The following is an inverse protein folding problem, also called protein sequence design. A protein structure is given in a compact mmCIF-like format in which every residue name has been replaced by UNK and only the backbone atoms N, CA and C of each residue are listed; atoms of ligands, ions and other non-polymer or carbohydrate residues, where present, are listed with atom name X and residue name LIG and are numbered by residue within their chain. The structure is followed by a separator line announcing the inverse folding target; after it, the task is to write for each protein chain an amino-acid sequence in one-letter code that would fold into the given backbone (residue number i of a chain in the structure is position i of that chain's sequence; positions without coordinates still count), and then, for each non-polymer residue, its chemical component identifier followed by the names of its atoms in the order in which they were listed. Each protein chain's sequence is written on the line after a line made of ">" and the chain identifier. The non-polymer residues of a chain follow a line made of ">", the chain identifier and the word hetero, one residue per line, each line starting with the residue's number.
data_IF_277301850412
#
_entry.id   IF_277301850412
#
_cell.length_a   1.000
_cell.length_b   1.000
_cell.length_c   1.000
_cell.angle_alpha   90.00
_cell.angle_beta   90.00
_cell.angle_gamma   90.00
#
_symmetry.space_group_name_H-M   'P 1'
#
loop_
_entity.id
_entity.type
_entity.pdbx_description
1 polymer ?
#
# COMPACT_ATOMS: atom_id res chain seq x y z
N UNK A 1 -3.06 30.38 -0.36
CA UNK A 1 -4.59 30.96 0.26
C UNK A 1 -5.07 30.08 0.99
N UNK A 2 -5.09 30.46 2.21
CA UNK A 2 -5.72 30.03 3.62
C UNK A 2 -6.82 30.54 3.60
N UNK A 3 -8.03 29.92 4.35
CA UNK A 3 -9.68 30.19 4.85
C UNK A 3 -9.41 29.28 6.44
N UNK A 4 -9.81 30.44 7.38
CA UNK A 4 -9.73 30.06 8.61
C UNK A 4 -11.34 30.12 8.96
N UNK A 5 -11.60 29.42 9.66
CA UNK A 5 -13.17 29.84 11.22
C UNK A 5 -12.59 29.64 11.94
N UNK A 6 -12.80 30.91 13.06
CA UNK A 6 -12.88 30.64 14.53
C UNK A 6 -14.41 30.80 14.67
N UNK A 7 -14.56 29.29 15.87
CA UNK A 7 -15.61 29.74 16.23
C UNK A 7 -15.42 28.54 17.59
N UNK A 8 -16.63 28.52 18.52
CA UNK A 8 -16.86 27.81 19.67
C UNK A 8 -17.84 26.66 19.56
N UNK A 9 -18.79 27.72 18.25
CA UNK A 9 -20.19 26.48 17.90
C UNK A 9 -19.84 26.47 17.07
N UNK A 10 -20.22 24.65 17.61
CA UNK A 10 -20.39 23.15 17.36
C UNK A 10 -21.13 23.41 15.86
N UNK A 11 -22.28 24.15 15.68
CA UNK A 11 -23.16 24.21 15.03
C UNK A 11 -22.80 25.00 13.64
N UNK A 12 -22.36 25.90 14.23
CA UNK A 12 -21.24 27.09 13.00
C UNK A 12 -20.39 26.26 11.82
N UNK A 13 -19.28 25.55 12.92
CA UNK A 13 -18.81 24.54 12.44
C UNK A 13 -19.01 23.78 12.12
N UNK A 14 -20.25 22.69 12.15
CA UNK A 14 -20.64 21.65 11.12
C UNK A 14 -21.39 22.37 9.95
N UNK A 15 -21.78 23.40 9.79
CA UNK A 15 -22.25 23.93 8.77
C UNK A 15 -21.07 24.18 7.79
N UNK A 16 -20.43 25.20 8.27
CA UNK A 16 -19.79 25.67 7.56
C UNK A 16 -18.80 24.70 6.62
N UNK A 17 -18.51 23.70 7.56
CA UNK A 17 -17.44 22.24 7.36
C UNK A 17 -18.30 21.78 6.18
N UNK A 18 -19.87 21.48 6.18
CA UNK A 18 -20.89 21.16 4.76
C UNK A 18 -20.84 21.76 3.60
N UNK A 19 -20.49 23.32 4.10
CA UNK A 19 -20.34 24.35 2.66
C UNK A 19 -19.04 24.04 1.60
N UNK A 20 -18.24 23.77 2.74
CA UNK A 20 -16.82 24.00 1.91
C UNK A 20 -17.00 22.60 1.25
N UNK A 21 -17.47 21.38 2.29
CA UNK A 21 -17.31 20.26 1.14
C UNK A 21 -17.68 19.92 -0.03
N UNK A 22 -19.19 20.88 0.20
CA UNK A 22 -19.98 21.44 -1.16
C UNK A 22 -19.04 21.66 -2.00
N UNK A 23 -18.42 22.75 -2.12
CA UNK A 23 -16.87 23.33 -3.08
C UNK A 23 -15.57 22.73 -3.03
N UNK A 24 -15.53 22.01 -2.61
CA UNK A 24 -14.15 21.43 -2.08
C UNK A 24 -13.10 22.36 -1.37
N UNK A 25 -13.78 23.17 -0.77
CA UNK A 25 -12.24 23.75 -0.15
C UNK A 25 -11.77 23.24 1.12
N UNK A 26 -10.89 23.57 1.59
CA UNK A 26 -10.12 23.20 2.99
C UNK A 26 -10.13 24.40 3.88
N UNK A 27 -10.80 24.05 5.53
CA UNK A 27 -10.88 25.30 6.21
C UNK A 27 -10.41 24.67 7.54
N UNK A 28 -9.03 25.52 7.27
CA UNK A 28 -8.41 25.34 9.09
C UNK A 28 -10.23 26.10 9.88
N UNK A 29 -9.39 25.34 11.22
CA UNK A 29 -10.74 25.33 12.18
C UNK A 29 -9.82 25.53 13.67
N UNK A 30 -9.94 27.14 13.86
CA UNK A 30 -9.42 27.82 15.57
C UNK A 30 -10.66 27.65 16.44
N UNK A 31 -10.64 26.82 17.91
CA UNK A 31 -11.28 27.05 18.45
C UNK A 31 -11.07 28.94 19.59
N UNK A 32 -11.99 29.01 20.30
CA UNK A 32 -11.84 30.76 20.69
C UNK A 32 -10.76 30.83 21.77
N UNK A 33 -10.39 29.82 22.24
CA UNK A 33 -9.16 29.50 23.49
C UNK A 33 -7.81 29.09 22.50
N UNK A 34 -7.53 28.97 21.56
CA UNK A 34 -6.40 28.61 20.70
C UNK A 34 -5.55 30.03 20.43
N UNK A 35 -4.40 29.83 20.96
CA UNK A 35 -3.24 30.53 20.86
C UNK A 35 -3.09 31.14 18.85
N UNK A 36 -3.89 32.32 18.51
CA UNK A 36 -4.20 32.59 17.29
C UNK A 36 -2.85 33.46 16.75
N UNK A 37 -2.17 32.52 15.13
CA UNK A 37 -1.10 33.50 14.69
C UNK A 37 -1.82 33.06 13.02
N UNK A 38 -2.15 33.99 12.52
CA UNK A 38 -2.81 34.41 10.95
C UNK A 38 -1.61 33.92 10.25
N UNK A 39 -2.30 32.96 9.55
CA UNK A 39 -1.12 32.61 8.17
C UNK A 39 -0.75 33.19 7.93
N UNK A 40 0.72 33.94 7.21
CA UNK A 40 0.94 34.98 6.28
C UNK A 40 0.19 35.18 4.57
N UNK A 41 -0.28 33.80 4.95
CA UNK A 41 -1.26 33.60 3.05
C UNK A 41 -3.23 33.74 3.39
N UNK A 42 -3.49 34.64 4.21
CA UNK A 42 -4.81 34.21 5.00
C UNK A 42 -5.69 35.35 3.71
N UNK A 43 -6.70 34.49 2.87
CA UNK A 43 -7.37 35.02 1.69
C UNK A 43 -8.56 35.09 2.82
N UNK A 44 -8.96 34.62 3.35
CA UNK A 44 -10.67 34.42 4.11
C UNK A 44 -10.76 33.96 5.52
N UNK A 45 -11.07 34.85 6.38
CA UNK A 45 -11.34 34.84 7.89
C UNK A 45 -13.18 34.53 7.72
N UNK A 46 -13.36 33.82 8.61
CA UNK A 46 -14.58 33.34 8.79
C UNK A 46 -14.68 33.10 10.15
N UNK A 47 -15.71 34.40 10.69
CA UNK A 47 -15.82 34.44 12.22
C UNK A 47 -17.33 33.37 12.48
N UNK A 48 -16.98 32.62 13.79
CA UNK A 48 -18.34 32.28 14.24
C UNK A 48 -19.04 33.71 14.91
N UNK A 49 -20.69 33.96 15.18
CA UNK A 49 -21.43 34.94 15.44
C UNK A 49 -20.58 34.79 17.43
N UNK A 50 -20.22 33.80 17.51
CA UNK A 50 -19.88 33.45 19.00
C UNK A 50 -18.60 34.16 18.87
N UNK A 51 -17.60 33.79 18.36
CA UNK A 51 -16.32 35.04 18.16
C UNK A 51 -16.40 35.96 17.57
N UNK A 52 -17.43 36.92 17.79
CA UNK A 52 -17.31 38.46 17.53
C UNK A 52 -17.10 38.94 18.75
N UNK A 53 -15.97 38.80 19.42
CA UNK A 53 -15.43 40.36 20.52
C UNK A 53 -15.14 41.20 19.84
N UNK A 54 -14.86 42.41 20.77
CA UNK A 54 -14.20 44.01 20.47
C UNK A 54 -13.49 44.14 19.86
N UNK A 55 -12.12 43.54 20.27
CA UNK A 55 -10.94 43.46 20.24
C UNK A 55 -9.77 42.07 19.71
N UNK A 56 -10.25 41.77 17.96
CA UNK A 56 -10.03 41.34 16.98
C UNK A 56 -8.91 41.95 16.33
N UNK A 57 -7.57 41.93 17.19
CA UNK A 57 -6.24 42.49 16.16
C UNK A 57 -6.24 41.87 15.23
N UNK A 58 -6.98 42.23 14.08
CA UNK A 58 -6.06 41.33 12.97
C UNK A 58 -4.67 42.00 12.39
N UNK A 59 -4.06 41.13 11.72
CA UNK A 59 -2.97 42.20 11.41
C UNK A 59 -2.51 42.73 10.40
N UNK A 60 -2.38 44.21 10.39
CA UNK A 60 -2.34 45.56 9.23
C UNK A 60 -1.10 44.24 7.79
N UNK A 61 -2.26 44.81 6.97
CA UNK A 61 -1.62 44.60 5.89
C UNK A 61 -1.92 43.62 4.79
N UNK A 62 -2.90 42.26 5.78
CA UNK A 62 -3.76 41.19 4.63
C UNK A 62 -4.85 41.76 3.82
N UNK A 63 -4.83 41.52 2.98
CA UNK A 63 -6.05 41.46 2.13
C UNK A 63 -7.13 40.75 2.72
N UNK A 64 -7.61 40.43 3.94
CA UNK A 64 -8.67 39.27 4.22
C UNK A 64 -10.10 40.33 4.46
N UNK A 65 -10.90 39.06 3.23
CA UNK A 65 -12.17 39.25 3.61
C UNK A 65 -12.55 38.68 4.50
N UNK A 66 -13.09 38.98 5.77
CA UNK A 66 -13.85 38.97 6.92
C UNK A 66 -15.40 38.87 6.66
N UNK A 67 -16.16 37.81 6.99
CA UNK A 67 -17.41 37.15 6.91
C UNK A 67 -17.93 36.81 8.58
N UNK A 68 -18.65 37.28 8.59
CA UNK A 68 -19.43 36.78 10.14
C UNK A 68 -20.28 35.68 9.84
N UNK A 69 -20.47 34.15 10.37
CA UNK A 69 -20.93 33.04 10.08
C UNK A 69 -21.88 33.10 11.37
N UNK A 70 -23.10 32.54 11.45
CA UNK A 70 -24.46 32.03 12.15
C UNK A 70 -24.90 31.28 11.88
N UNK A 71 -25.63 30.49 12.69
CA UNK A 71 -27.09 29.15 11.96
C UNK A 71 -28.45 30.19 12.94
N UNK A 72 -28.45 31.40 13.69
CA UNK A 72 -29.39 31.71 14.37
C UNK A 72 -29.61 33.07 13.70
N UNK A 73 -30.98 33.13 13.13
CA UNK A 73 -31.55 34.28 12.40
C UNK A 73 -31.44 35.51 13.06
N UNK A 74 -31.98 35.39 14.27
CA UNK A 74 -32.15 36.77 15.59
C UNK A 74 -30.32 36.86 16.20
N UNK A 75 -29.98 36.15 16.18
CA UNK A 75 -28.49 36.58 16.16
C UNK A 75 -27.67 37.27 14.93
N UNK A 76 -27.91 36.62 13.68
CA UNK A 76 -27.50 37.27 12.50
C UNK A 76 -28.45 38.91 12.54
N UNK A 77 -29.81 39.10 12.65
CA UNK A 77 -30.28 40.48 12.51
C UNK A 77 -29.27 41.76 13.93
N UNK A 78 -28.51 40.80 14.59
CA UNK A 78 -27.82 41.66 15.92
C UNK A 78 -26.46 41.75 15.80
N UNK A 79 -25.69 41.46 14.56
CA UNK A 79 -24.78 41.56 14.32
C UNK A 79 -24.83 42.44 13.38
N UNK A 80 -23.63 43.57 13.62
CA UNK A 80 -23.67 44.75 12.64
C UNK A 80 -23.06 44.48 11.99
N UNK A 81 -23.02 44.89 9.91
CA UNK A 81 -21.99 44.34 9.33
C UNK A 81 -21.61 45.58 9.12
N UNK A 82 -20.12 45.38 9.41
CA UNK A 82 -18.72 46.31 9.64
C UNK A 82 -18.41 46.10 10.76
N UNK A 83 -18.96 45.68 11.93
CA UNK A 83 -18.25 45.19 12.91
C UNK A 83 -17.34 44.29 13.10
N UNK A 84 -16.16 44.39 14.14
CA UNK A 84 -14.91 44.10 13.69
C UNK A 84 -14.48 44.03 11.80
N UNK A 85 -14.71 44.76 11.11
CA UNK A 85 -14.20 45.08 9.83
C UNK A 85 -14.65 43.98 8.38
N UNK A 86 -16.04 43.04 9.47
CA UNK A 86 -16.57 42.29 8.68
C UNK A 86 -17.72 42.66 7.48
N UNK A 87 -17.34 42.38 6.17
CA UNK A 87 -17.43 42.28 5.20
C UNK A 87 -18.83 42.10 4.75
N UNK A 88 -19.33 40.71 5.63
CA UNK A 88 -20.56 40.71 5.15
C UNK A 88 -21.25 39.46 6.82
N UNK A 89 -22.49 39.27 6.73
CA UNK A 89 -22.98 38.47 8.09
C UNK A 89 -23.81 37.33 6.95
N UNK A 90 -23.35 36.36 7.25
CA UNK A 90 -23.88 34.74 6.74
C UNK A 90 -24.95 34.37 7.81
N UNK A 91 -25.92 33.76 7.39
CA UNK A 91 -27.08 32.76 8.50
C UNK A 91 -27.47 31.64 7.41
N UNK A 92 -26.60 30.62 7.85
CA UNK A 92 -26.56 29.14 7.25
C UNK A 92 -27.85 28.62 7.76
N UNK A 93 -28.61 27.47 6.97
CA UNK A 93 -28.10 27.41 5.57
C UNK A 93 -28.38 28.40 4.74
N UNK A 94 -29.39 29.42 4.80
CA UNK A 94 -29.81 30.39 4.13
C UNK A 94 -29.03 31.18 3.25
N UNK A 95 -27.53 31.48 3.42
CA UNK A 95 -26.71 32.04 3.04
C UNK A 95 -25.63 31.26 2.73
N UNK A 96 -25.92 29.77 2.74
CA UNK A 96 -24.82 28.95 2.36
C UNK A 96 -24.53 29.17 0.72
N UNK A 97 -25.38 29.51 -0.36
CA UNK A 97 -24.97 29.57 -1.97
C UNK A 97 -23.78 30.74 -1.69
N UNK A 98 -24.04 31.41 -1.31
CA UNK A 98 -23.27 33.05 -1.25
C UNK A 98 -21.58 32.39 -0.07
N UNK A 99 -21.93 32.08 0.75
CA UNK A 99 -20.53 31.39 1.44
C UNK A 99 -19.69 30.11 0.71
N UNK A 100 -20.25 29.58 -0.54
CA UNK A 100 -19.68 28.54 -1.64
C UNK A 100 -19.17 29.30 -2.23
N UNK A 101 -19.35 30.43 -2.95
CA UNK A 101 -19.24 31.46 -3.79
C UNK A 101 -18.25 32.10 -3.45
N UNK A 102 -17.87 32.71 -2.20
CA UNK A 102 -16.67 33.25 -1.05
C UNK A 102 -15.61 32.25 -0.90
N UNK A 103 -16.32 31.03 -0.62
CA UNK A 103 -14.92 29.96 -0.61
C UNK A 103 -14.22 29.29 -1.36
N UNK A 104 -14.59 29.74 -2.69
CA UNK A 104 -14.47 29.16 -4.20
C UNK A 104 -13.17 30.49 -4.34
N UNK A 105 -13.87 31.93 -4.68
CA UNK A 105 -12.94 32.78 -4.88
C UNK A 105 -11.97 33.11 -4.11
N UNK A 106 -12.02 32.69 -2.43
CA UNK A 106 -10.69 32.89 -1.28
C UNK A 106 -9.61 31.80 -1.59
N UNK A 107 -9.97 30.30 -2.26
CA UNK A 107 -9.14 29.20 -2.07
C UNK A 107 -8.49 28.83 -3.29
N UNK A 108 -8.86 29.66 -4.28
CA UNK A 108 -8.35 29.90 -5.73
C UNK A 108 -8.72 28.68 -6.39
N UNK A 109 -9.69 27.90 -6.52
CA UNK A 109 -10.48 27.00 -6.64
C UNK A 109 -9.92 26.17 -7.19
N UNK A 110 -9.74 24.93 -6.05
CA UNK A 110 -8.47 23.28 -5.83
C UNK A 110 -9.06 22.62 -6.94
N UNK A 111 -10.67 22.60 -7.18
CA UNK A 111 -11.12 21.60 -7.81
C UNK A 111 -10.93 21.50 -9.22
N UNK A 112 -10.73 23.16 -9.53
CA UNK A 112 -10.46 23.62 -11.14
C UNK A 112 -8.93 22.84 -11.39
N UNK A 113 -8.48 23.47 -10.56
CA UNK A 113 -6.97 22.94 -10.03
C UNK A 113 -6.33 21.66 -10.42
N UNK A 114 -6.82 20.70 -9.75
CA UNK A 114 -7.30 19.17 -9.72
C UNK A 114 -7.53 18.99 -10.56
N UNK A 115 -8.85 19.59 -11.57
CA UNK A 115 -9.24 19.23 -12.89
C UNK A 115 -8.41 19.17 -13.81
N UNK A 116 -7.88 20.24 -14.14
CA UNK A 116 -6.71 20.91 -14.96
C UNK A 116 -5.29 20.16 -14.89
N UNK A 117 -5.10 19.52 -13.87
CA UNK A 117 -4.17 18.54 -13.63
C UNK A 117 -4.06 17.25 -14.37
N UNK A 118 -5.55 17.15 -14.74
CA UNK A 118 -5.75 15.39 -15.46
C UNK A 118 -6.69 14.88 -13.99
N UNK A 119 -6.55 15.22 -12.70
CA UNK A 119 -7.54 14.54 -11.90
C UNK A 119 -9.16 14.19 -12.33
N UNK A 120 -9.63 12.76 -11.91
CA UNK A 120 -11.15 12.65 -11.86
C UNK A 120 -12.08 13.42 -10.68
N UNK A 121 -12.63 14.38 -11.03
CA UNK A 121 -13.26 14.92 -9.77
C UNK A 121 -15.08 13.99 -10.01
N UNK A 122 -15.21 13.67 -8.72
CA UNK A 122 -16.57 12.98 -8.23
C UNK A 122 -16.99 13.83 -7.12
N UNK A 123 -18.47 13.00 -7.16
CA UNK A 123 -18.80 13.82 -5.55
C UNK A 123 -19.45 12.29 -5.09
N UNK A 124 -19.44 12.18 -3.70
CA UNK A 124 -19.88 11.28 -3.11
C UNK A 124 -20.47 11.27 -1.33
N UNK A 125 -20.86 10.62 -1.06
CA UNK A 125 -21.12 10.92 0.61
C UNK A 125 -19.80 10.67 1.39
N UNK A 126 -19.55 11.88 2.49
CA UNK A 126 -18.97 11.58 3.30
C UNK A 126 -19.17 11.32 4.24
N UNK A 127 -20.24 10.69 4.87
CA UNK A 127 -20.48 9.60 6.10
C UNK A 127 -20.52 8.18 5.08
N UNK A 128 -19.94 7.65 4.48
CA UNK A 128 -19.86 6.51 3.47
C UNK A 128 -18.60 6.37 4.20
N UNK A 129 -17.99 4.75 4.29
CA UNK A 129 -17.17 4.02 5.07
C UNK A 129 -15.73 4.51 4.71
N UNK A 130 -14.51 3.68 5.41
CA UNK A 130 -13.20 4.38 5.29
C UNK A 130 -12.66 4.40 3.71
N UNK A 131 -13.55 3.59 2.97
CA UNK A 131 -13.08 3.30 1.36
C UNK A 131 -14.47 3.23 0.59
N UNK A 132 -14.39 4.39 -0.03
CA UNK A 132 -15.56 4.61 -1.82
C UNK A 132 -15.45 3.47 -2.49
N UNK A 133 -16.59 2.73 -3.21
CA UNK A 133 -16.53 2.04 -4.16
C UNK A 133 -16.78 3.11 -5.67
N UNK A 134 -16.21 2.57 -6.53
CA UNK A 134 -16.76 3.05 -7.76
C UNK A 134 -18.53 3.72 -8.40
N UNK A 135 -19.47 2.59 -7.31
CA UNK A 135 -20.96 2.90 -7.64
C UNK A 135 -21.21 4.16 -6.60
N UNK A 136 -20.03 4.32 -5.83
CA UNK A 136 -20.94 5.32 -4.52
C UNK A 136 -20.31 7.14 -4.98
N UNK A 137 -19.57 7.02 -6.60
CA UNK A 137 -19.44 8.26 -7.16
C UNK A 137 -20.71 8.54 -8.08
N UNK A 138 -20.94 9.92 -7.95
CA UNK A 138 -21.30 10.99 -9.24
C UNK A 138 -20.65 11.44 -9.66
N UNK A 139 -20.87 11.70 -10.96
CA UNK A 139 -20.07 12.63 -11.59
C UNK A 139 -21.08 14.40 -11.42
N UNK A 140 -22.45 13.84 -10.66
CA UNK A 140 -22.87 15.51 -10.59
C UNK A 140 -23.31 15.70 -9.02
N UNK A 141 -23.47 16.58 -8.40
CA UNK A 141 -24.00 16.82 -7.13
C UNK A 141 -24.94 16.32 -7.26
N UNK A 142 -25.37 16.28 -5.42
CA UNK A 142 -26.59 15.88 -4.86
C UNK A 142 -26.43 16.36 -3.43
N UNK A 143 -27.53 16.06 -2.46
CA UNK A 143 -27.96 16.36 -1.33
C UNK A 143 -26.89 15.99 -0.42
N UNK A 144 -25.96 16.68 0.12
CA UNK A 144 -25.23 16.24 1.29
C UNK A 144 -23.71 15.67 0.46
N UNK A 145 -23.74 15.62 -0.64
CA UNK A 145 -22.43 15.52 -1.26
C UNK A 145 -21.03 16.44 -1.22
N UNK A 146 -20.11 15.50 -1.17
CA UNK A 146 -18.67 16.06 -1.19
C UNK A 146 -18.39 16.54 -2.24
N UNK A 147 -17.06 16.95 -2.63
CA UNK A 147 -16.72 16.91 -3.67
C UNK A 147 -15.55 16.26 -3.34
N UNK A 148 -15.32 14.65 -4.23
CA UNK A 148 -14.57 14.36 -4.29
C UNK A 148 -13.33 14.08 -5.35
N UNK A 149 -11.80 13.98 -5.23
CA UNK A 149 -10.97 13.48 -6.13
C UNK A 149 -10.13 12.32 -6.29
N UNK A 150 -10.67 11.38 -7.63
CA UNK A 150 -9.74 10.39 -7.51
C UNK A 150 -8.76 10.86 -8.12
N UNK A 151 -7.31 10.35 -7.07
CA UNK A 151 -6.04 10.31 -7.69
C UNK A 151 -5.49 9.20 -8.71
N UNK A 152 -6.44 8.62 -9.64
CA UNK A 152 -6.32 8.01 -10.60
C UNK A 152 -5.39 6.71 -10.33
N UNK A 153 -4.08 6.67 -10.98
CA UNK A 153 -3.12 5.74 -11.45
C UNK A 153 -1.57 6.10 -10.27
N UNK A 154 -2.26 6.89 -8.94
CA UNK A 154 -1.84 6.87 -7.56
C UNK A 154 -2.41 5.68 -6.72
N UNK A 155 -2.47 4.22 -6.95
CA UNK A 155 -1.86 3.54 -5.84
C UNK A 155 -3.02 2.43 -6.32
N UNK A 156 -3.03 1.96 -7.69
CA UNK A 156 -3.87 1.10 -7.98
C UNK A 156 -2.89 -0.08 -7.16
N UNK A 157 -3.53 -0.99 -6.50
CA UNK A 157 -2.97 -2.17 -6.14
C UNK A 157 -3.85 -3.89 -7.03
N UNK A 158 -2.77 -4.92 -6.56
CA UNK A 158 -2.96 -5.70 -7.54
C UNK A 158 -4.09 -6.02 -8.70
N UNK A 159 -3.66 -6.14 -9.74
CA UNK A 159 -4.01 -6.30 -10.74
C UNK A 159 -2.92 -7.36 -11.20
N UNK A 160 -4.08 -8.79 -10.95
CA UNK A 160 -3.23 -10.30 -11.74
C UNK A 160 -3.08 -10.44 -13.10
N UNK A 161 -2.10 -10.05 -13.87
CA UNK A 161 -2.02 -10.30 -15.17
C UNK A 161 -1.88 -8.81 -15.80
N UNK A 162 -0.94 -7.37 -15.41
CA UNK A 162 -0.39 -6.53 -15.14
C UNK A 162 -0.95 -5.36 -15.18
N UNK A 163 -0.10 -4.68 -14.59
CA UNK A 163 0.38 -3.37 -14.46
C UNK A 163 -0.68 -2.24 -13.81
N UNK A 164 -0.39 -1.70 -12.56
CA UNK A 164 -0.31 -0.74 -11.78
C UNK A 164 1.09 -0.71 -10.99
N UNK A 165 1.37 0.56 -11.66
CA UNK A 165 3.26 0.44 -11.83
C UNK A 165 3.42 1.05 -10.14
N UNK A 166 4.97 0.43 -9.65
CA UNK A 166 5.06 -0.01 -8.07
C UNK A 166 4.95 1.70 -7.51
N UNK A 167 5.58 2.57 -8.72
CA UNK A 167 5.53 3.95 -8.03
C UNK A 167 3.93 4.60 -7.66
N UNK A 168 3.12 3.96 -8.06
CA UNK A 168 1.79 4.06 -7.82
C UNK A 168 1.41 3.70 -6.71
N UNK A 169 1.71 2.63 -5.71
CA UNK A 169 1.53 1.54 -4.63
C UNK A 169 3.09 2.35 -4.12
N UNK A 170 3.86 3.04 -4.39
CA UNK A 170 4.87 3.93 -3.43
C UNK A 170 3.93 5.02 -2.72
N UNK A 171 3.67 5.73 -4.04
CA UNK A 171 3.21 7.14 -3.81
C UNK A 171 1.90 6.74 -2.62
N UNK A 172 1.15 6.09 -2.94
CA UNK A 172 -0.21 5.33 -1.85
C UNK A 172 0.62 5.29 -0.77
N UNK A 173 1.50 4.27 -0.30
CA UNK A 173 2.02 3.95 0.75
C UNK A 173 2.42 4.92 1.80
N UNK A 174 3.23 5.90 0.88
CA UNK A 174 4.03 6.90 1.38
C UNK A 174 3.11 8.10 1.94
N UNK A 175 2.15 8.54 0.85
CA UNK A 175 1.51 9.78 1.31
C UNK A 175 0.44 9.43 2.47
N UNK A 176 -0.13 8.14 2.69
CA UNK A 176 -1.32 7.28 4.16
C UNK A 176 0.43 7.70 5.10
N UNK A 177 1.24 7.69 5.05
CA UNK A 177 2.42 7.53 5.81
C UNK A 177 2.45 8.61 6.63
N UNK A 178 2.48 9.85 5.82
CA UNK A 178 2.79 11.14 6.08
C UNK A 178 1.37 11.93 6.31
N UNK A 179 0.81 11.56 5.92
CA UNK A 179 -0.76 12.92 5.76
C UNK A 179 -1.34 11.59 6.59
N UNK A 180 -1.66 11.23 7.56
CA UNK A 180 -2.50 9.74 8.16
C UNK A 180 -4.33 10.75 8.00
N UNK A 181 -5.59 10.20 7.71
CA UNK A 181 -6.55 10.43 7.36
C UNK A 181 -7.23 11.56 6.79
N UNK A 182 -5.67 12.42 5.60
CA UNK A 182 -6.03 13.14 4.81
C UNK A 182 -6.71 12.11 3.37
N UNK A 183 -6.83 11.13 3.01
CA UNK A 183 -7.21 10.55 2.30
C UNK A 183 -8.26 9.39 3.00
N UNK A 184 -9.03 9.42 1.76
CA UNK A 184 -10.35 8.01 1.77
C UNK A 184 -10.13 7.26 0.86
N UNK A 185 -9.57 5.94 0.19
CA UNK A 185 -9.53 5.39 -0.46
C UNK A 185 -10.37 5.16 -1.70
N UNK A 186 -10.38 4.37 -2.84
CA UNK A 186 -11.02 4.46 -3.67
C UNK A 186 -11.48 2.97 -3.80
N UNK A 187 -11.96 2.07 -3.17
CA UNK A 187 -12.01 0.88 -3.56
C UNK A 187 -12.24 0.04 -4.92
N UNK A 188 -11.36 -0.35 -5.88
CA UNK A 188 -11.72 -1.38 -7.08
C UNK A 188 -11.92 -2.72 -7.01
N UNK A 189 -11.85 -3.44 -7.53
CA UNK A 189 -12.20 -4.67 -7.58
C UNK A 189 -10.80 -5.64 -8.09
N UNK A 190 -10.23 -5.16 -8.14
CA UNK A 190 -8.39 -5.19 -8.15
C UNK A 190 -7.37 -4.61 -6.93
N UNK A 191 -8.34 -3.81 -6.17
CA UNK A 191 -7.30 -3.18 -4.82
C UNK A 191 -8.08 -1.39 -5.19
N UNK A 192 -7.69 -1.44 -4.09
CA UNK A 192 -7.66 0.29 -3.74
C UNK A 192 -6.92 1.01 -4.41
N UNK A 193 -7.37 2.23 -4.71
CA UNK A 193 -6.71 3.73 -5.27
C UNK A 193 -6.87 4.79 -4.60
N UNK A 194 -5.96 5.77 -4.30
CA UNK A 194 -5.69 7.20 -3.60
C UNK A 194 -6.86 8.23 -3.95
N UNK A 195 -7.49 8.45 -3.26
CA UNK A 195 -8.61 9.31 -3.39
C UNK A 195 -8.56 9.99 -1.77
N UNK A 196 -9.68 11.24 -2.07
CA UNK A 196 -9.18 12.00 -1.08
C UNK A 196 -10.70 13.12 -1.29
N UNK A 197 -11.10 13.38 -0.26
CA UNK A 197 -12.58 14.92 -0.36
C UNK A 197 -11.88 15.95 -0.63
N UNK A 198 -11.67 16.47 -1.50
CA UNK A 198 -10.89 18.11 -1.99
C UNK A 198 -10.95 18.73 -0.89
N UNK A 199 -11.97 18.83 0.19
CA UNK A 199 -11.93 19.91 1.47
C UNK A 199 -10.85 19.36 2.82
N UNK A 200 -10.36 18.46 2.48
CA UNK A 200 -9.89 17.14 3.75
C UNK A 200 -8.35 17.72 2.96
N UNK A 201 -8.11 18.04 1.92
CA UNK A 201 -6.86 18.50 1.18
C UNK A 201 -6.52 19.74 1.73
N UNK A 202 -5.10 19.61 2.66
CA UNK A 202 -4.81 20.99 2.71
C UNK A 202 -3.97 21.75 0.92
N UNK A 203 -4.23 23.51 1.40
CA UNK A 203 -3.65 23.69 -0.33
C UNK A 203 -2.25 23.27 -0.06
N UNK A 204 -0.71 22.92 0.24
CA UNK A 204 0.44 22.62 0.09
C UNK A 204 0.10 21.12 -0.32
N UNK A 205 -0.98 20.01 0.24
CA UNK A 205 -1.15 18.96 -0.04
C UNK A 205 -1.77 18.96 -1.80
N UNK A 206 -2.77 19.39 -1.66
CA UNK A 206 -3.06 19.88 -3.33
C UNK A 206 -2.04 19.98 -4.63
N UNK A 207 -1.25 21.53 -4.13
CA UNK A 207 0.26 21.63 -4.68
C UNK A 207 0.69 20.57 -5.15
N UNK A 208 1.49 19.67 -3.92
CA UNK A 208 2.58 18.43 -3.79
C UNK A 208 1.59 17.47 -5.28
N UNK A 209 0.33 17.12 -4.87
CA UNK A 209 -0.56 15.80 -6.00
C UNK A 209 -0.78 16.36 -7.17
N UNK A 210 -0.64 17.68 -7.84
CA UNK A 210 -0.80 18.48 -8.79
C UNK A 210 0.74 18.46 -9.44
N UNK A 211 1.90 18.81 -8.70
CA UNK A 211 2.99 18.75 -9.28
C UNK A 211 3.29 16.87 -9.53
N UNK A 212 3.45 15.98 -8.55
CA UNK A 212 3.29 14.25 -8.48
C UNK A 212 3.02 13.93 -9.96
N UNK A 213 1.38 14.78 -10.36
CA UNK A 213 0.88 13.93 -11.48
C UNK A 213 1.39 14.86 -13.42
N UNK A 214 1.36 16.22 -12.44
CA UNK A 214 2.54 16.80 -13.78
C UNK A 214 3.49 16.34 -14.25
N UNK A 215 4.64 16.36 -13.27
CA UNK A 215 5.88 15.87 -13.36
C UNK A 215 6.53 14.80 -13.69
N UNK A 216 5.46 14.22 -12.68
CA UNK A 216 5.60 12.61 -12.19
C UNK A 216 6.54 12.06 -11.49
N UNK A 217 7.00 13.02 -10.46
CA UNK A 217 8.13 12.69 -9.54
C UNK A 217 7.54 11.66 -8.70
N UNK A 218 8.22 10.64 -8.22
CA UNK A 218 7.99 9.52 -7.26
C UNK A 218 7.95 10.43 -5.66
N UNK A 219 6.91 10.28 -4.63
CA UNK A 219 6.90 11.08 -3.70
C UNK A 219 8.34 10.67 -2.64
N UNK A 220 8.22 9.21 -2.26
CA UNK A 220 9.58 9.03 -1.96
C UNK A 220 10.34 7.59 -2.55
N UNK A 221 11.88 8.13 -3.17
CA UNK A 221 12.48 7.35 -3.91
C UNK A 221 12.84 5.76 -2.88
N UNK A 222 13.14 6.28 -1.84
CA UNK A 222 13.07 4.92 -0.87
C UNK A 222 11.65 4.11 -0.63
N UNK A 223 11.06 4.27 -0.43
CA UNK A 223 9.55 2.97 -0.75
C UNK A 223 9.43 2.83 -1.87
N UNK A 224 9.47 3.71 -2.95
CA UNK A 224 9.74 2.44 -4.53
C UNK A 224 10.72 1.90 -4.35
N UNK A 225 12.09 2.17 -4.26
CA UNK A 225 13.11 1.03 -4.41
C UNK A 225 12.64 -0.13 -3.41
N UNK A 226 12.28 0.56 -1.75
CA UNK A 226 12.13 -1.12 -1.13
C UNK A 226 10.77 -2.29 -2.20
N UNK A 227 9.91 -1.31 -2.65
CA UNK A 227 8.92 -2.38 -3.05
C UNK A 227 9.38 -3.18 -4.81
N UNK A 228 10.11 -2.26 -5.52
CA UNK A 228 10.99 -2.80 -6.61
C UNK A 228 11.18 -4.27 -5.73
N UNK A 229 12.28 -4.08 -4.33
CA UNK A 229 12.76 -5.61 -3.77
C UNK A 229 11.63 -6.14 -3.67
N UNK A 230 10.83 -5.55 -2.85
CA UNK A 230 9.88 -6.71 -2.80
C UNK A 230 9.28 -7.40 -4.03
N UNK A 231 8.81 -7.09 -4.32
CA UNK A 231 8.68 -7.21 -5.80
C UNK A 231 9.46 -8.26 -6.38
N UNK A 232 10.64 -8.00 -6.57
CA UNK A 232 11.48 -9.22 -7.16
C UNK A 232 11.60 -10.34 -6.10
N UNK A 233 11.72 -9.89 -5.03
CA UNK A 233 11.98 -11.40 -3.96
C UNK A 233 10.49 -11.90 -3.88
N UNK A 234 9.19 -11.41 -4.58
CA UNK A 234 7.76 -12.20 -4.85
C UNK A 234 8.47 -13.20 -5.59
N UNK A 235 8.64 -12.68 -7.14
CA UNK A 235 8.80 -13.26 -8.36
C UNK A 235 9.60 -14.54 -8.33
N UNK A 236 10.02 -15.60 -7.14
CA UNK A 236 10.63 -16.27 -7.44
C UNK A 236 9.49 -17.16 -7.00
N UNK A 237 8.18 -16.92 -5.92
CA UNK A 237 7.29 -17.41 -5.17
C UNK A 237 6.32 -17.89 -6.61
N UNK A 238 6.00 -16.11 -7.28
CA UNK A 238 5.40 -16.43 -8.53
C UNK A 238 5.40 -17.37 -9.53
N UNK A 239 6.65 -17.19 -10.28
CA UNK A 239 7.01 -17.37 -11.66
C UNK A 239 8.65 -18.44 -12.06
N UNK A 240 9.32 -17.07 -10.96
CA UNK A 240 10.88 -17.75 -11.34
C UNK A 240 10.89 -19.04 -10.98
N UNK A 241 10.85 -19.31 -9.62
CA UNK A 241 10.95 -21.46 -9.60
C UNK A 241 10.86 -21.80 -10.33
N UNK A 242 9.30 -21.73 -11.26
CA UNK A 242 8.85 -22.39 -12.02
C UNK A 242 9.65 -22.76 -13.33
N UNK A 243 10.14 -21.22 -13.72
CA UNK A 243 11.22 -21.24 -14.91
C UNK A 243 12.39 -21.81 -14.64
N UNK A 244 13.00 -21.28 -13.61
CA UNK A 244 14.29 -21.43 -13.40
C UNK A 244 14.35 -23.59 -13.18
N UNK A 245 13.39 -24.09 -12.96
CA UNK A 245 12.91 -25.21 -12.39
C UNK A 245 13.00 -26.17 -14.00
N UNK A 246 11.73 -25.40 -14.74
CA UNK A 246 12.40 -26.18 -16.68
C UNK A 246 13.59 -25.71 -16.77
N UNK A 247 13.98 -24.92 -16.92
CA UNK A 247 15.97 -24.61 -17.28
C UNK A 247 16.87 -25.76 -16.58
N UNK A 248 16.32 -26.23 -15.22
CA UNK A 248 17.51 -27.20 -15.17
C UNK A 248 17.45 -28.19 -15.74
N UNK A 249 18.91 -29.35 -15.57
CA UNK A 249 19.07 -29.86 -16.38
C UNK A 249 18.30 -31.33 -15.19
N UNK A 250 18.27 -32.25 -15.58
CA UNK A 250 17.56 -33.93 -14.70
C UNK A 250 18.28 -33.62 -13.62
N UNK A 251 19.72 -33.93 -13.57
CA UNK A 251 21.04 -34.12 -12.21
C UNK A 251 20.18 -33.04 -11.18
N UNK A 252 20.24 -31.68 -11.37
CA UNK A 252 19.93 -30.43 -11.00
C UNK A 252 18.73 -30.48 -10.51
N UNK A 253 17.94 -30.88 -11.08
CA UNK A 253 16.49 -30.94 -10.46
C UNK A 253 16.50 -32.08 -9.46
N UNK A 254 17.12 -33.47 -9.88
CA UNK A 254 17.23 -34.38 -8.51
C UNK A 254 17.41 -33.72 -7.58
N UNK A 255 18.99 -33.13 -7.44
CA UNK A 255 19.16 -31.94 -6.62
C UNK A 255 17.98 -31.06 -5.01
N UNK A 256 17.65 -30.43 -6.45
CA UNK A 256 16.42 -29.61 -6.37
C UNK A 256 15.36 -30.36 -4.93
N UNK A 257 14.28 -31.40 -5.47
CA UNK A 257 13.83 -32.31 -5.24
C UNK A 257 14.04 -32.36 -3.48
N UNK A 258 15.52 -32.80 -3.37
CA UNK A 258 16.16 -33.56 -2.00
C UNK A 258 16.64 -32.43 -1.26
N UNK A 259 17.03 -31.31 -1.92
CA UNK A 259 17.51 -29.70 -0.90
C UNK A 259 15.85 -29.29 -0.04
N UNK A 260 14.73 -29.29 -0.75
CA UNK A 260 13.69 -28.64 -0.37
C UNK A 260 13.46 -27.53 -0.39
N UNK A 261 11.90 -26.71 -0.46
CA UNK A 261 11.93 -25.77 -1.07
C UNK A 261 12.84 -24.00 -0.70
N UNK A 262 12.63 -24.53 0.94
CA UNK A 262 13.42 -23.20 1.83
C UNK A 262 15.24 -23.54 1.65
N UNK A 263 15.65 -24.01 1.54
CA UNK A 263 17.16 -24.70 1.05
C UNK A 263 17.24 -24.12 -0.17
N UNK A 264 16.78 -24.73 -1.38
CA UNK A 264 16.75 -24.20 -2.67
C UNK A 264 16.66 -22.88 -2.74
N UNK A 265 15.55 -21.93 -2.65
CA UNK A 265 15.33 -20.63 -2.42
C UNK A 265 16.34 -19.50 -1.76
N UNK A 266 16.97 -20.53 -0.46
CA UNK A 266 18.39 -19.40 -0.03
C UNK A 266 19.65 -19.64 -0.63
N UNK A 267 19.40 -20.97 -1.76
CA UNK A 267 20.76 -21.06 -2.49
C UNK A 267 21.07 -20.18 -3.86
N UNK A 268 19.34 -20.02 -4.34
CA UNK A 268 18.85 -18.91 -5.29
C UNK A 268 19.13 -17.57 -4.86
N UNK A 269 18.53 -17.03 -3.81
CA UNK A 269 19.57 -16.13 -3.61
C UNK A 269 21.02 -15.47 -3.35
N UNK A 270 21.73 -16.87 -2.83
CA UNK A 270 23.33 -16.83 -2.30
C UNK A 270 23.79 -16.45 -3.42
N UNK A 271 22.90 -17.40 -4.51
CA UNK A 271 23.59 -17.33 -5.97
C UNK A 271 23.95 -15.65 -7.08
N UNK A 272 22.59 -15.70 -6.63
CA UNK A 272 22.18 -14.42 -7.12
C UNK A 272 22.95 -12.78 -6.80
N UNK A 273 22.86 -12.78 -5.23
CA UNK A 273 23.66 -11.68 -4.43
C UNK A 273 25.60 -12.29 -5.02
N UNK A 274 26.18 -13.51 -4.64
CA UNK A 274 27.05 -14.15 -4.85
C UNK A 274 27.94 -13.82 -6.65
N UNK A 275 26.36 -13.60 -7.50
CA UNK A 275 27.41 -13.31 -8.73
C UNK A 275 27.06 -12.00 -8.85
N UNK A 276 26.34 -11.04 -7.96
CA UNK A 276 26.39 -9.59 -8.21
C UNK A 276 25.22 -9.43 -9.41
N UNK A 277 24.44 -10.39 -9.34
CA UNK A 277 23.31 -9.94 -10.23
C UNK A 277 22.23 -9.22 -9.58
N UNK A 278 21.39 -8.33 -10.45
CA UNK A 278 20.41 -7.74 -10.32
C UNK A 278 19.32 -7.84 -11.25
N UNK A 279 18.09 -8.23 -11.23
CA UNK A 279 17.02 -8.54 -12.13
C UNK A 279 16.51 -7.13 -12.28
N UNK A 280 16.05 -6.65 -13.87
CA UNK A 280 15.16 -5.40 -13.70
C UNK A 280 14.46 -5.08 -13.19
N UNK A 281 13.85 -4.44 -13.19
CA UNK A 281 12.27 -3.84 -12.71
C UNK A 281 11.86 -2.52 -13.28
N UNK A 282 11.02 -2.15 -14.23
CA UNK A 282 10.80 -0.69 -15.08
C UNK A 282 9.79 -0.41 -14.28
N UNK A 283 9.58 -0.87 -13.07
CA UNK A 283 8.33 -0.02 -12.16
C UNK A 283 7.07 -0.80 -12.73
N UNK A 284 6.89 -1.64 -13.71
CA UNK A 284 5.73 -2.26 -13.88
C UNK A 284 5.72 -4.01 -13.97
N UNK A 285 6.92 -4.45 -14.61
CA UNK A 285 7.39 -5.73 -14.78
C UNK A 285 8.81 -6.17 -13.92
N UNK A 286 9.27 -7.59 -13.30
CA UNK A 286 10.28 -7.78 -12.63
C UNK A 286 11.04 -8.98 -14.29
N UNK A 287 11.89 -8.80 -14.93
CA UNK A 287 12.70 -9.57 -15.90
C UNK A 287 13.90 -9.85 -15.26
N UNK A 288 14.00 -11.05 -15.76
CA UNK A 288 15.31 -11.85 -15.02
C UNK A 288 15.78 -12.22 -16.53
N UNK A 289 17.18 -12.54 -17.02
CA UNK A 289 18.21 -13.06 -17.63
C UNK A 289 18.27 -14.46 -17.06
N UNK A 290 17.87 -15.33 -17.32
CA UNK A 290 17.56 -16.64 -16.54
C UNK A 290 18.83 -17.55 -17.34
N UNK A 291 18.83 -17.43 -18.80
CA UNK A 291 20.35 -18.18 -19.12
C UNK A 291 21.74 -17.42 -18.73
N UNK A 292 21.57 -16.24 -17.90
CA UNK A 292 22.84 -15.91 -16.94
C UNK A 292 22.90 -16.30 -15.63
N UNK A 293 22.00 -16.44 -14.80
CA UNK A 293 21.93 -17.10 -13.43
C UNK A 293 21.85 -18.63 -13.57
N UNK A 294 21.08 -19.14 -14.39
CA UNK A 294 20.51 -20.46 -14.21
C UNK A 294 21.81 -21.11 -14.08
N UNK A 295 22.47 -21.32 -15.14
CA UNK A 295 24.12 -21.66 -15.01
C UNK A 295 24.61 -22.21 -13.60
N UNK A 296 24.88 -20.71 -13.16
CA UNK A 296 25.27 -20.67 -11.53
C UNK A 296 24.81 -21.29 -10.66
N UNK A 297 23.48 -20.81 -11.13
CA UNK A 297 22.42 -21.69 -9.69
C UNK A 297 22.66 -23.30 -9.52
N UNK A 298 22.73 -23.64 -10.79
CA UNK A 298 22.84 -25.41 -11.10
C UNK A 298 24.25 -25.64 -10.54
N UNK A 299 25.02 -25.16 -10.90
CA UNK A 299 26.53 -25.48 -10.60
C UNK A 299 26.85 -25.49 -8.92
N UNK A 300 25.49 -24.28 -7.85
CA UNK A 300 25.46 -24.02 -6.66
C UNK A 300 24.80 -24.98 -6.26
N UNK A 301 23.69 -25.39 -6.52
CA UNK A 301 22.76 -26.94 -6.50
C UNK A 301 23.76 -28.06 -6.37
N UNK A 302 24.44 -28.32 -7.45
CA UNK A 302 25.30 -29.61 -7.66
C UNK A 302 26.77 -29.61 -6.32
N UNK A 303 26.73 -28.50 -6.19
CA UNK A 303 27.92 -28.14 -5.23
C UNK A 303 27.22 -28.44 -3.73
N UNK A 304 26.53 -27.82 -3.84
CA UNK A 304 25.28 -28.28 -2.46
C UNK A 304 25.06 -29.67 -2.38
N UNK A 305 25.07 -30.38 -2.68
CA UNK A 305 24.64 -31.87 -2.96
C UNK A 305 25.91 -32.47 -2.62
N UNK A 306 27.21 -32.00 -2.88
CA UNK A 306 28.47 -32.51 -2.58
C UNK A 306 29.12 -32.17 -1.08
N UNK A 307 28.67 -30.98 -0.71
CA UNK A 307 28.47 -30.55 0.90
C UNK A 307 28.17 -31.24 1.89
N UNK A 308 26.39 -31.15 1.52
CA UNK A 308 25.96 -31.92 2.23
C UNK A 308 25.82 -33.61 2.56
N UNK A 309 26.29 -33.84 1.63
CA UNK A 309 26.87 -35.12 1.38
C UNK A 309 27.94 -35.64 2.43
N UNK A 310 27.48 -36.10 3.72
CA UNK A 310 28.50 -36.84 4.30
C UNK A 310 28.74 -38.45 3.90
N UNK A 311 29.45 -38.99 3.71
CA UNK A 311 29.80 -40.70 3.92
C UNK A 311 29.53 -40.86 5.26
N UNK A 312 28.09 -41.44 5.52
CA UNK A 312 27.15 -42.14 6.44
C UNK A 312 27.83 -43.90 6.04
N UNK A 313 28.41 -44.36 7.32
CA UNK A 313 28.69 -45.91 7.30
C UNK A 313 27.91 -46.45 7.33
N UNK A 314 26.89 -46.25 7.63
CA UNK A 314 24.90 -46.91 7.68
C UNK A 314 24.87 -46.99 6.08
N UNK A 315 25.23 -46.73 5.38
CA UNK A 315 25.20 -46.82 3.86
C UNK A 315 25.47 -47.51 3.17
N UNK A 316 25.68 -48.81 2.98
CA UNK A 316 26.45 -49.10 1.82
C UNK A 316 25.90 -49.43 0.24
N UNK A 317 27.12 -48.90 -0.40
CA UNK A 317 26.70 -49.22 -1.73
C UNK A 317 26.81 -50.80 -2.23
N UNK A 318 26.02 -51.44 -2.97
CA UNK A 318 25.86 -52.75 -3.51
C UNK A 318 25.52 -52.44 -4.87
N UNK A 319 26.52 -53.67 -5.61
CA UNK A 319 26.13 -53.97 -7.23
C UNK A 319 25.17 -54.69 -6.92
N UNK A 320 23.84 -54.43 -7.92
CA UNK A 320 22.19 -54.70 -7.64
C UNK A 320 22.85 -56.02 -8.81
N UNK A 321 22.51 -57.39 -8.24
CA UNK A 321 22.78 -58.90 -8.83
C UNK A 321 21.66 -58.84 -9.87
N UNK A 322 20.92 -57.94 -10.65
CA UNK A 322 20.36 -57.86 -12.09
C UNK A 322 21.09 -58.30 -13.09
N UNK A 323 21.50 -59.74 -13.63
CA UNK A 323 22.34 -59.81 -14.66
C UNK A 323 21.35 -58.96 -16.09
N UNK A 324 22.21 -58.47 -17.23
CA UNK A 324 21.84 -58.30 -18.04
C UNK A 324 20.36 -57.42 -18.72
N UNK A 325 19.81 -56.89 -17.82
CA UNK A 325 18.60 -55.97 -18.62
C UNK A 325 19.50 -54.73 -18.62
N UNK A 326 19.01 -54.31 -19.90
CA UNK A 326 19.76 -53.13 -20.77
C UNK A 326 19.17 -51.37 -19.76
N UNK A 327 17.94 -51.91 -18.94
CA UNK A 327 17.01 -50.65 -18.23
C UNK A 327 17.30 -51.52 -16.52
N UNK A 328 17.91 -52.26 -15.96
CA UNK A 328 18.04 -52.45 -14.55
C UNK A 328 18.70 -51.65 -13.73
N UNK A 329 17.95 -51.53 -12.27
CA UNK A 329 19.23 -50.41 -11.90
C UNK A 329 20.59 -51.28 -11.28
N UNK A 330 21.64 -50.57 -11.20
CA UNK A 330 22.82 -51.44 -11.41
C UNK A 330 23.25 -51.29 -10.28
N UNK A 331 22.82 -50.38 -9.06
CA UNK A 331 23.02 -50.48 -7.71
C UNK A 331 22.10 -50.43 -6.84
N UNK A 332 22.11 -50.88 -5.68
CA UNK A 332 21.56 -51.09 -4.35
C UNK A 332 22.09 -49.69 -3.34
N UNK A 333 21.37 -49.41 -2.83
CA UNK A 333 21.69 -48.25 -1.62
C UNK A 333 21.07 -48.97 -0.59
N UNK A 334 21.67 -49.80 0.62
CA UNK A 334 21.49 -50.14 1.45
C UNK A 334 21.35 -49.66 2.75
N UNK A 335 20.70 -49.49 3.89
CA UNK A 335 20.52 -48.72 4.69
C UNK A 335 21.24 -49.79 6.25
N UNK A 336 22.22 -50.20 6.75
CA UNK A 336 22.41 -51.33 7.18
C UNK A 336 22.23 -52.01 8.65
N UNK A 337 21.56 -50.40 9.92
CA UNK A 337 21.12 -51.03 10.82
C UNK A 337 19.63 -51.86 10.31
N UNK A 338 19.07 -51.72 9.33
CA UNK A 338 17.65 -52.09 9.25
C UNK A 338 17.42 -53.05 8.04
N UNK A 339 18.81 -53.47 7.18
CA UNK A 339 18.93 -54.37 6.44
C UNK A 339 18.06 -54.09 5.21
N UNK A 340 17.64 -52.72 4.84
CA UNK A 340 16.61 -51.91 4.22
C UNK A 340 17.41 -51.41 2.57
N UNK A 341 16.48 -51.97 1.85
CA UNK A 341 16.78 -51.27 0.36
C UNK A 341 16.37 -49.91 0.68
N UNK A 342 17.29 -48.95 0.87
CA UNK A 342 16.74 -47.43 0.85
C UNK A 342 16.31 -47.21 -0.54
N UNK A 343 17.18 -47.53 -1.75
CA UNK A 343 17.16 -47.05 -3.22
C UNK A 343 17.47 -48.52 -4.35
N UNK A 344 17.23 -48.11 -5.20
CA UNK A 344 17.69 -49.30 -6.31
C UNK A 344 17.94 -47.68 -7.37
N UNK A 345 18.94 -47.67 -7.85
CA UNK A 345 19.58 -46.49 -8.83
C UNK A 345 20.45 -47.42 -10.02
N UNK A 346 20.46 -46.30 -10.77
CA UNK A 346 21.40 -46.57 -12.09
C UNK A 346 23.04 -45.87 -12.16
N UNK A 347 23.24 -45.14 -10.82
CA UNK A 347 24.78 -44.81 -10.88
C UNK A 347 24.68 -43.98 -9.85
N UNK A 348 25.88 -43.80 -9.45
CA UNK A 348 26.62 -42.42 -8.26
C UNK A 348 25.99 -41.68 -7.57
N UNK A 349 25.51 -41.03 -8.66
CA UNK A 349 24.94 -39.57 -8.27
C UNK A 349 23.66 -40.11 -7.94
N UNK A 350 22.91 -40.59 -8.64
CA UNK A 350 21.23 -41.06 -8.00
C UNK A 350 21.69 -41.85 -6.61
N UNK A 351 22.79 -42.56 -6.28
CA UNK A 351 22.50 -43.30 -5.41
C UNK A 351 22.91 -42.32 -4.55
N UNK A 352 23.72 -41.24 -4.58
CA UNK A 352 23.75 -39.84 -3.64
C UNK A 352 22.21 -39.39 -3.25
N UNK A 353 21.96 -39.04 -4.28
CA UNK A 353 20.40 -38.00 -3.94
C UNK A 353 19.49 -38.96 -3.55
N UNK A 354 19.19 -40.26 -3.60
CA UNK A 354 18.78 -41.11 -3.30
C UNK A 354 19.12 -41.24 -1.06
N UNK A 355 20.32 -41.56 -1.44
CA UNK A 355 20.79 -41.42 0.34
C UNK A 355 20.79 -40.24 1.04
N UNK A 356 20.81 -39.23 0.25
CA UNK A 356 20.13 -37.90 1.08
C UNK A 356 18.39 -37.67 1.36
N UNK A 357 18.16 -37.98 0.53
CA UNK A 357 16.33 -38.28 0.60
C UNK A 357 16.02 -39.26 1.92
N UNK A 358 16.90 -39.94 1.41
CA UNK A 358 16.59 -41.27 2.85
C UNK A 358 16.88 -40.92 4.41
N UNK A 359 17.98 -39.77 4.15
CA UNK A 359 18.40 -39.76 5.74
C UNK A 359 17.42 -38.57 6.29
N UNK A 360 17.00 -37.36 5.16
CA UNK A 360 16.22 -36.53 5.35
C UNK A 360 14.55 -37.15 6.18
N UNK A 361 14.38 -38.39 5.52
CA UNK A 361 13.03 -39.00 5.83
C UNK A 361 13.10 -38.92 7.40
N UNK A 362 14.18 -40.16 7.33
CA UNK A 362 14.59 -40.76 8.59
C UNK A 362 14.35 -39.56 10.37
N UNK A 363 15.48 -38.31 9.89
CA UNK A 363 15.50 -37.37 10.00
C UNK A 363 14.00 -36.65 10.78
N UNK A 364 13.34 -36.29 9.95
CA UNK A 364 11.78 -35.94 9.49
C UNK A 364 11.07 -36.65 10.67
N UNK A 365 11.09 -38.26 10.51
CA UNK A 365 10.64 -39.34 11.57
C UNK A 365 11.22 -39.30 12.73
N UNK A 366 12.60 -38.90 13.20
CA UNK A 366 12.70 -39.04 14.39
C UNK A 366 12.70 -37.65 15.21
N UNK A 367 12.36 -36.88 14.41
CA UNK A 367 11.66 -35.28 15.00
C UNK A 367 10.40 -35.42 15.75
N UNK A 368 9.62 -36.38 15.63
CA UNK A 368 8.41 -36.51 15.75
C UNK A 368 7.79 -36.04 15.11
N UNK A 369 6.06 -35.88 14.99
CA UNK A 369 4.99 -34.55 14.27
C UNK A 369 5.10 -33.64 14.78
N UNK A 370 4.58 -32.15 14.21
CA UNK A 370 5.13 -30.93 14.77
C UNK A 370 3.90 -31.12 16.06
N UNK A 371 4.21 -30.84 16.72
CA UNK A 371 3.34 -30.61 18.18
C UNK A 371 1.97 -29.81 17.98
N UNK A 372 0.57 -29.70 17.54
CA UNK A 372 0.10 -29.33 17.20
C UNK A 372 0.17 -27.75 17.82
N UNK A 373 -0.19 -26.88 17.49
CA UNK A 373 -0.45 -25.61 18.01
C UNK A 373 -1.76 -25.81 18.91
N UNK A 374 -1.17 -25.22 20.61
CA UNK A 374 -2.51 -25.38 21.03
C UNK A 374 -3.56 -24.35 20.88
N UNK A 375 -4.30 -24.60 20.63
CA UNK A 375 -5.77 -24.23 20.55
C UNK A 375 -6.02 -23.49 22.19
N UNK A 376 -5.73 -22.33 22.97
CA UNK A 376 -6.16 -21.81 24.11
C UNK A 376 -7.77 -21.04 23.63
N UNK A 377 -8.55 -22.18 23.68
CA UNK A 377 -9.81 -21.87 23.41
C UNK A 377 -10.61 -21.82 24.74
N UNK A 378 -10.08 -20.43 25.11
CA UNK A 378 -10.99 -19.69 26.20
C UNK A 378 -12.43 -18.87 25.62
N UNK A 379 -13.46 -20.01 25.02
CA UNK A 379 -14.49 -19.55 25.04
C UNK A 379 -14.98 -18.88 26.37
N UNK A 380 -14.94 -17.38 26.03
CA UNK A 380 -16.54 -16.99 27.45
C UNK A 380 -17.32 -16.42 26.63
N UNK A 381 -18.43 -17.43 26.34
CA UNK A 381 -19.93 -17.06 26.37
C UNK A 381 -20.43 -16.41 27.39
N UNK A 382 -21.21 -14.96 26.23
CA UNK A 382 -21.94 -14.16 26.77
C UNK A 382 -23.62 -14.05 25.73
N UNK A 383 -24.20 -14.88 26.70
CA UNK A 383 -25.78 -14.83 26.08
C UNK A 383 -26.37 -13.36 25.69
N UNK A 384 -27.00 -13.52 24.39
CA UNK A 384 -27.64 -12.14 23.79
C UNK A 384 -28.90 -11.93 24.38
N UNK A 385 -28.52 -10.19 24.70
CA UNK A 385 -29.97 -9.47 24.99
C UNK A 385 -30.20 -8.43 23.64
#
# INVERSE_FOLDING_TARGET
>A
MNVLLITGCQRVRAAVTAVARSVGVHVSVCGLDDTFSAPGDLSLLLLGADAVPADLDLPDGVATLVVTVTVDATTAARVPAGGAGSSAVLCLPSGGQLLAERLTLAAGDPVERLRDAGFGISHADPATPHALRWNDLSPYPFAGSAVYVGLGDVGSGERLAGQSAARARSNHRSLHRVYPGAFTDLAFWEGDVLGAFVADLPPQLVDLLIGLQVEYPVYDEADLSALEQEDIEASWDQWVSGDVYRMLGERARDVWHVLGDERVRRLWWDTVSGIEYQPHHDGHDVRWELDEVVPAFAARLMAELRRSWRHDRRYQYVRAYFGQMPHAPRYALLFAEQQEVAAMVNNRFEARVQQLRHQRARRAALAGPPSSPVTTSEERSCPAM
#
